data_IF_490300419259
#
_entry.id   IF_490300419259
#
_cell.length_a   1.000
_cell.length_b   1.000
_cell.length_c   1.000
_cell.angle_alpha   90.00
_cell.angle_beta   90.00
_cell.angle_gamma   90.00
#
_symmetry.space_group_name_H-M   'P 1'
#
loop_
_entity.id
_entity.type
_entity.pdbx_description
1 polymer ?
#
# COMPACT_ATOMS: atom_id res chain seq x y z
N UNK A 1 44.18 -29.02 -45.14
CA UNK A 1 42.97 -29.40 -44.94
C UNK A 1 42.83 -29.47 -43.48
N UNK A 2 41.91 -28.72 -42.43
CA UNK A 2 41.41 -29.14 -40.71
C UNK A 2 42.28 -28.40 -40.42
N UNK A 3 41.80 -27.15 -39.55
CA UNK A 3 40.76 -26.58 -39.03
C UNK A 3 41.34 -26.82 -37.42
N UNK A 4 41.51 -25.78 -36.59
CA UNK A 4 40.42 -24.97 -35.30
C UNK A 4 40.59 -25.38 -34.36
N UNK A 5 41.23 -24.83 -33.27
CA UNK A 5 40.50 -24.92 -31.91
C UNK A 5 40.90 -23.39 -31.36
N UNK A 6 40.31 -22.62 -31.24
CA UNK A 6 40.26 -21.40 -30.76
C UNK A 6 39.70 -21.47 -29.07
N UNK A 7 40.66 -21.45 -28.41
CA UNK A 7 40.52 -22.11 -26.59
C UNK A 7 40.07 -20.41 -26.65
N UNK A 8 38.92 -20.51 -26.30
CA UNK A 8 38.04 -19.42 -25.64
C UNK A 8 37.75 -19.91 -24.67
N UNK A 9 38.35 -18.62 -23.49
CA UNK A 9 37.94 -18.33 -22.07
C UNK A 9 36.70 -18.21 -21.66
N UNK A 10 35.78 -19.33 -21.64
CA UNK A 10 34.46 -19.09 -21.06
C UNK A 10 34.91 -18.51 -19.49
N UNK A 11 34.88 -17.13 -19.70
CA UNK A 11 34.71 -16.42 -18.09
C UNK A 11 33.55 -16.73 -17.57
N UNK A 12 33.87 -17.38 -16.27
CA UNK A 12 32.65 -17.67 -15.08
C UNK A 12 32.32 -16.79 -14.76
N UNK A 13 30.87 -15.88 -15.23
CA UNK A 13 30.02 -15.33 -14.70
C UNK A 13 29.77 -16.00 -13.13
N UNK A 14 30.69 -15.64 -11.76
CA UNK A 14 30.26 -15.95 -10.73
C UNK A 14 29.13 -14.44 -10.38
N UNK A 15 28.06 -14.86 -10.10
CA UNK A 15 27.43 -14.33 -9.52
C UNK A 15 27.44 -14.28 -8.37
N UNK A 16 28.22 -13.45 -7.81
CA UNK A 16 28.35 -12.89 -6.22
C UNK A 16 26.97 -11.92 -6.41
N UNK A 17 26.18 -13.07 -5.29
CA UNK A 17 24.90 -12.74 -4.52
C UNK A 17 25.54 -11.31 -3.73
N UNK A 18 26.36 -10.52 -4.45
CA UNK A 18 26.43 -8.97 -3.43
C UNK A 18 25.20 -8.82 -2.71
N UNK A 19 25.52 -8.67 -1.43
CA UNK A 19 24.26 -7.28 -0.86
C UNK A 19 25.04 -6.28 -1.23
N UNK A 20 24.18 -5.99 -1.82
CA UNK A 20 23.75 -4.84 -3.19
C UNK A 20 22.44 -4.34 -2.11
N UNK A 21 23.03 -2.72 -1.83
CA UNK A 21 22.01 -2.17 -0.67
C UNK A 21 20.40 -2.23 -1.06
N UNK A 22 19.89 -2.77 -0.86
CA UNK A 22 18.36 -3.40 -0.92
C UNK A 22 16.92 -2.40 -0.73
N UNK A 23 17.96 -1.02 -0.43
CA UNK A 23 17.45 0.17 -0.53
C UNK A 23 17.13 0.88 -1.57
N UNK A 24 18.37 0.41 -2.78
CA UNK A 24 18.24 1.98 -3.36
C UNK A 24 17.87 1.27 -4.88
N UNK A 25 16.65 1.32 -5.03
CA UNK A 25 15.74 0.74 -6.42
C UNK A 25 16.06 1.72 -7.70
N UNK A 26 16.52 1.66 -8.90
CA UNK A 26 16.45 2.88 -9.75
C UNK A 26 14.96 2.62 -10.22
N UNK A 27 14.59 3.54 -11.23
CA UNK A 27 12.73 4.06 -11.81
C UNK A 27 12.36 2.99 -12.35
N UNK A 28 13.29 2.24 -13.49
CA UNK A 28 13.02 0.95 -13.80
C UNK A 28 12.97 -0.41 -13.00
N UNK A 29 13.35 -0.46 -11.77
CA UNK A 29 13.16 -1.77 -10.78
C UNK A 29 12.16 -1.25 -10.18
N UNK A 30 11.54 -0.11 -9.91
CA UNK A 30 10.35 0.23 -9.23
C UNK A 30 9.21 -0.39 -9.66
N UNK A 31 9.10 0.15 -10.99
CA UNK A 31 8.54 -0.03 -12.34
C UNK A 31 7.69 -1.90 -12.15
N UNK A 32 8.78 -2.18 -12.16
CA UNK A 32 9.09 -4.10 -11.89
C UNK A 32 8.21 -4.35 -10.56
N UNK A 33 8.29 -4.06 -9.76
CA UNK A 33 7.58 -4.19 -8.40
C UNK A 33 6.18 -3.87 -8.61
N UNK A 34 5.49 -2.22 -9.21
CA UNK A 34 4.34 -1.99 -9.73
C UNK A 34 4.03 -3.46 -10.32
N UNK A 35 4.58 -3.77 -11.44
CA UNK A 35 3.74 -4.83 -12.28
C UNK A 35 3.92 -6.12 -11.72
N UNK A 36 5.00 -6.53 -10.39
CA UNK A 36 4.62 -7.64 -9.93
C UNK A 36 3.37 -7.49 -9.06
N UNK A 37 2.94 -6.43 -8.37
CA UNK A 37 1.95 -6.32 -7.78
C UNK A 37 0.43 -6.39 -8.32
N UNK A 38 0.61 -5.52 -10.44
CA UNK A 38 -0.41 -5.98 -10.65
C UNK A 38 -0.46 -7.19 -11.20
N UNK A 39 0.48 -8.04 -11.02
CA UNK A 39 0.25 -9.47 -11.52
C UNK A 39 -0.36 -10.32 -10.57
N UNK A 40 0.42 -10.20 -8.96
CA UNK A 40 -0.75 -10.28 -8.08
C UNK A 40 -2.29 -10.05 -8.16
N UNK A 41 -2.57 -8.74 -8.23
CA UNK A 41 -3.19 -8.55 -7.99
C UNK A 41 -4.77 -9.40 -9.45
N UNK A 42 -4.28 -9.83 -10.67
CA UNK A 42 -4.66 -10.42 -11.75
C UNK A 42 -5.02 -11.57 -11.18
N UNK A 43 -3.92 -12.57 -10.66
CA UNK A 43 -4.13 -14.33 -9.95
C UNK A 43 -4.81 -13.98 -9.34
N UNK A 44 -4.87 -12.83 -8.23
CA UNK A 44 -5.75 -12.88 -7.12
C UNK A 44 -7.46 -12.90 -7.33
N UNK A 45 -7.69 -12.47 -9.08
CA UNK A 45 -9.03 -13.07 -9.55
C UNK A 45 -9.40 -14.19 -10.10
N UNK A 46 -8.60 -14.96 -9.84
CA UNK A 46 -8.50 -16.68 -10.02
C UNK A 46 -9.58 -17.31 -9.41
N UNK A 47 -10.40 -18.11 -9.82
CA UNK A 47 -11.25 -18.97 -9.44
C UNK A 47 -10.87 -20.10 -9.40
N UNK A 48 -9.90 -21.48 -8.96
CA UNK A 48 -9.84 -20.74 -6.91
C UNK A 48 -8.58 -20.02 -7.20
N UNK A 49 -8.42 -19.37 -6.19
CA UNK A 49 -6.91 -18.24 -6.36
C UNK A 49 -6.37 -19.32 -6.10
N UNK A 50 -4.75 -18.85 -6.85
CA UNK A 50 -3.28 -19.68 -7.02
C UNK A 50 -2.72 -19.12 -6.56
N UNK A 51 -2.63 -19.33 -4.56
CA UNK A 51 -1.68 -18.60 -3.77
C UNK A 51 -0.35 -19.32 -3.42
N UNK A 52 0.19 -20.34 -4.56
CA UNK A 52 1.36 -20.78 -4.87
C UNK A 52 1.56 -19.43 -5.93
N UNK A 53 1.10 -19.39 -7.03
CA UNK A 53 1.70 -18.34 -8.04
C UNK A 53 2.12 -17.00 -7.13
N UNK A 54 0.60 -16.72 -6.39
CA UNK A 54 1.16 -15.58 -5.22
C UNK A 54 2.36 -15.53 -4.84
N UNK A 55 2.25 -16.32 -4.40
CA UNK A 55 3.54 -16.24 -3.10
C UNK A 55 4.67 -16.78 -4.17
N UNK A 56 5.01 -17.28 -5.24
CA UNK A 56 6.09 -17.38 -6.29
C UNK A 56 6.46 -15.77 -6.86
N UNK A 57 5.56 -14.89 -7.12
CA UNK A 57 5.54 -13.80 -7.07
C UNK A 57 5.86 -12.62 -6.28
N UNK A 58 5.65 -13.21 -5.03
CA UNK A 58 5.59 -11.73 -3.99
C UNK A 58 7.53 -12.61 -3.62
N UNK A 59 7.59 -13.96 -3.39
CA UNK A 59 8.65 -13.90 -3.13
C UNK A 59 10.18 -13.54 -3.85
N UNK A 60 9.90 -13.63 -4.65
CA UNK A 60 10.58 -12.89 -6.10
C UNK A 60 10.96 -11.45 -6.39
N UNK A 61 9.60 -10.97 -6.47
CA UNK A 61 9.83 -9.62 -6.99
C UNK A 61 9.84 -8.47 -6.19
N UNK A 62 9.13 -8.79 -4.98
CA UNK A 62 8.34 -8.05 -3.82
C UNK A 62 9.17 -8.02 -2.80
N UNK A 63 9.12 -9.42 -2.21
CA UNK A 63 9.90 -9.40 -0.84
C UNK A 63 10.48 -8.90 0.17
N UNK A 64 11.94 -8.34 -0.81
CA UNK A 64 13.08 -7.45 -0.94
C UNK A 64 12.61 -6.03 -0.66
N UNK A 65 11.88 -5.76 -1.39
CA UNK A 65 11.48 -4.36 -0.79
C UNK A 65 10.64 -4.11 0.30
N UNK A 66 9.56 -5.13 0.35
CA UNK A 66 8.87 -5.44 2.06
C UNK A 66 9.81 -5.48 3.24
N UNK A 67 10.60 -6.57 3.01
CA UNK A 67 11.44 -6.47 4.05
C UNK A 67 12.65 -5.50 4.59
N UNK A 68 12.82 -4.64 3.59
CA UNK A 68 13.18 -3.33 3.68
C UNK A 68 12.25 -2.20 4.48
N UNK A 69 11.42 -2.05 3.78
CA UNK A 69 10.67 -1.29 4.36
C UNK A 69 9.94 -1.77 6.05
N UNK A 70 10.22 -2.92 6.58
CA UNK A 70 9.57 -3.70 7.58
C UNK A 70 10.72 -3.24 8.73
N UNK A 71 12.06 -3.46 8.33
CA UNK A 71 12.92 -2.58 8.75
C UNK A 71 12.87 -1.21 9.19
N UNK A 72 12.84 -1.00 8.09
CA UNK A 72 12.83 0.95 8.32
C UNK A 72 11.53 1.33 9.25
N UNK A 73 10.58 1.12 9.06
CA UNK A 73 8.81 0.90 9.44
C UNK A 73 8.61 0.26 10.77
N UNK A 74 9.30 -0.72 10.96
CA UNK A 74 8.69 -1.60 11.94
C UNK A 74 7.13 -2.33 11.46
N UNK A 75 6.81 -2.67 10.94
CA UNK A 75 5.85 -3.20 10.04
C UNK A 75 4.80 -4.14 10.00
N UNK A 76 5.71 -5.49 9.90
CA UNK A 76 5.35 -6.67 9.90
C UNK A 76 4.63 -7.15 8.80
N UNK A 77 4.49 -6.24 7.80
CA UNK A 77 4.33 -6.54 6.47
C UNK A 77 4.68 -7.49 5.90
N UNK A 78 5.77 -8.06 5.73
CA UNK A 78 6.28 -9.63 5.11
C UNK A 78 5.67 -10.65 5.73
N UNK A 79 5.80 -10.76 7.45
CA UNK A 79 4.81 -11.69 8.47
C UNK A 79 3.44 -11.89 8.00
N UNK A 80 2.91 -11.12 7.56
CA UNK A 80 1.60 -10.74 7.33
C UNK A 80 1.29 -11.16 6.06
N UNK A 81 1.96 -10.96 5.06
CA UNK A 81 1.57 -11.22 3.42
C UNK A 81 1.94 -12.93 3.59
N UNK A 82 3.10 -13.58 4.01
CA UNK A 82 3.55 -14.81 4.08
C UNK A 82 2.42 -15.76 5.03
N UNK A 83 1.88 -15.07 6.13
CA UNK A 83 0.93 -15.94 6.65
C UNK A 83 -0.62 -16.01 6.21
N UNK A 84 -1.04 -14.91 5.34
CA UNK A 84 -2.25 -14.90 4.59
C UNK A 84 -2.04 -15.81 3.42
N UNK A 85 -0.94 -15.70 3.25
CA UNK A 85 -0.74 -16.84 1.26
C UNK A 85 -0.59 -18.10 1.68
N UNK A 86 0.26 -18.32 3.09
CA UNK A 86 0.20 -19.62 3.61
C UNK A 86 -1.21 -20.31 4.39
N UNK A 87 -1.95 -19.36 4.91
CA UNK A 87 -3.33 -19.83 4.97
C UNK A 87 -4.30 -19.68 3.72
N UNK A 88 -3.92 -18.91 2.83
CA UNK A 88 -4.95 -19.05 1.63
C UNK A 88 -4.46 -20.91 0.89
N UNK A 89 -3.31 -20.66 0.92
CA UNK A 89 -2.82 -22.24 0.78
C UNK A 89 -3.32 -23.57 1.29
N UNK A 90 -3.73 -23.33 2.78
CA UNK A 90 -4.00 -24.42 3.66
C UNK A 90 -5.82 -24.33 3.50
N UNK A 91 -6.45 -23.52 2.46
CA UNK A 91 -7.54 -23.16 2.16
C UNK A 91 -8.36 -22.89 3.30
N UNK A 92 -7.53 -21.86 4.14
CA UNK A 92 -8.67 -20.84 5.40
C UNK A 92 -8.78 -19.47 4.69
N UNK A 93 -10.32 -19.59 4.95
CA UNK A 93 -10.84 -18.53 4.54
C UNK A 93 -10.44 -17.27 3.07
N UNK A 94 -9.92 -18.20 2.02
CA UNK A 94 -8.96 -17.98 0.58
C UNK A 94 -9.67 -16.24 0.43
N UNK A 95 -10.73 -16.11 0.41
CA UNK A 95 -11.09 -14.72 0.11
C UNK A 95 -10.93 -13.58 0.89
N UNK A 96 -10.70 -14.15 2.19
CA UNK A 96 -10.28 -13.20 3.69
C UNK A 96 -8.58 -12.65 2.79
N UNK A 97 -7.96 -13.46 3.17
CA UNK A 97 -6.47 -13.44 2.84
C UNK A 97 -6.18 -13.16 1.57
N UNK A 98 -6.49 -13.46 0.39
CA UNK A 98 -5.88 -12.35 -0.86
C UNK A 98 -6.42 -11.31 -0.42
N UNK A 99 -7.57 -10.70 0.28
CA UNK A 99 -7.00 -9.08 0.46
C UNK A 99 -6.22 -8.24 1.03
N UNK A 100 -5.78 -9.35 1.98
CA UNK A 100 -5.00 -9.81 3.09
C UNK A 100 -3.77 -8.94 2.14
N UNK A 101 -3.01 -9.47 2.01
CA UNK A 101 -2.27 -9.70 0.56
C UNK A 101 -2.37 -8.57 0.30
N UNK A 102 -3.16 -8.33 -1.10
CA UNK A 102 -3.51 -7.22 -1.97
C UNK A 102 -3.86 -5.68 -1.35
N UNK A 103 -4.38 -5.86 -0.26
CA UNK A 103 -4.18 -4.69 0.60
C UNK A 103 -2.77 -4.23 1.86
N UNK A 104 -2.06 -5.47 1.65
CA UNK A 104 -0.97 -5.09 2.52
C UNK A 104 0.14 -4.19 1.10
N UNK A 105 0.30 -5.12 0.61
CA UNK A 105 0.59 -4.43 -0.87
C UNK A 105 0.35 -2.79 -1.09
N UNK A 106 -0.59 -2.83 -0.77
CA UNK A 106 -0.80 -0.94 -0.98
C UNK A 106 0.06 -0.19 -0.28
N UNK A 107 -0.35 -0.71 1.00
CA UNK A 107 0.66 -0.34 2.59
C UNK A 107 2.17 -0.12 2.27
N UNK A 108 2.93 -0.98 1.37
CA UNK A 108 4.37 -1.30 0.67
C UNK A 108 4.60 0.12 0.06
N UNK A 109 3.49 0.48 -1.01
CA UNK A 109 4.10 1.53 -2.10
C UNK A 109 3.94 2.91 -1.81
N UNK A 110 2.35 2.59 -0.28
CA UNK A 110 2.82 3.95 0.46
C UNK A 110 3.97 4.21 0.94
N UNK A 111 4.46 3.40 1.95
CA UNK A 111 5.74 3.91 2.64
C UNK A 111 6.70 3.51 1.94
N UNK A 112 7.24 2.92 0.51
CA UNK A 112 8.05 3.04 -0.17
C UNK A 112 7.87 4.54 -0.84
N UNK A 113 6.93 5.37 -0.81
CA UNK A 113 6.80 6.65 -1.80
C UNK A 113 7.22 7.62 -0.25
N UNK A 114 6.77 7.45 0.63
CA UNK A 114 6.89 8.48 1.83
C UNK A 114 8.32 8.72 2.22
N UNK A 115 9.04 7.26 2.66
CA UNK A 115 10.49 7.00 2.18
C UNK A 115 11.44 7.61 1.06
N UNK A 116 11.08 7.75 -0.41
CA UNK A 116 11.68 8.18 -0.97
C UNK A 116 11.62 9.97 -1.16
N UNK A 117 10.28 10.51 -0.60
CA UNK A 117 10.46 11.76 -0.16
C UNK A 117 10.76 12.38 1.08
N UNK A 118 10.81 11.56 2.28
CA UNK A 118 11.89 11.80 3.32
C UNK A 118 13.03 11.72 2.73
N UNK A 119 13.98 11.00 1.71
CA UNK A 119 15.34 10.93 1.63
C UNK A 119 15.26 12.06 0.19
N UNK A 120 14.27 12.74 -0.08
CA UNK A 120 14.45 14.05 -1.31
C UNK A 120 14.31 13.10 -3.13
N UNK A 121 14.14 11.32 -3.05
CA UNK A 121 13.96 10.95 -4.19
C UNK A 121 12.93 11.38 -4.96
N UNK A 122 12.78 12.63 -5.40
CA UNK A 122 11.38 12.85 -6.06
C UNK A 122 11.12 12.14 -7.07
N UNK A 123 11.68 11.46 -8.11
CA UNK A 123 11.49 11.02 -9.33
C UNK A 123 11.12 9.45 -8.89
N UNK A 124 11.75 9.15 -7.87
CA UNK A 124 11.22 7.60 -6.95
C UNK A 124 9.76 7.71 -6.70
N UNK A 125 10.03 8.73 -5.56
CA UNK A 125 8.76 8.41 -4.85
C UNK A 125 7.15 9.24 -5.90
N UNK A 126 7.50 10.00 -7.23
CA UNK A 126 6.56 9.58 -8.33
C UNK A 126 6.72 8.54 -9.15
N UNK A 127 7.53 7.64 -8.68
CA UNK A 127 6.63 6.46 -9.51
C UNK A 127 6.00 5.48 -8.62
N UNK A 128 6.70 5.60 -7.66
CA UNK A 128 5.73 4.39 -6.05
C UNK A 128 4.35 5.06 -6.14
N UNK A 129 4.33 6.51 -6.85
CA UNK A 129 2.68 7.12 -6.60
C UNK A 129 1.79 6.42 -7.36
N UNK A 130 2.18 6.20 -8.84
CA UNK A 130 1.37 5.25 -9.66
C UNK A 130 0.73 4.21 -9.12
N UNK A 131 1.29 3.19 -8.15
CA UNK A 131 0.39 2.30 -7.07
C UNK A 131 -0.19 3.17 -6.31
N UNK A 132 0.75 3.90 -5.51
CA UNK A 132 0.21 4.50 -4.16
C UNK A 132 -1.24 5.16 -4.18
N UNK A 133 -1.43 6.11 -5.51
CA UNK A 133 -3.00 6.87 -5.87
C UNK A 133 -4.36 5.74 -6.29
N UNK A 134 -4.14 4.41 -6.28
CA UNK A 134 -5.27 3.55 -6.81
C UNK A 134 -6.36 4.16 -5.91
N UNK A 135 -6.06 3.90 -4.61
CA UNK A 135 -7.30 4.30 -3.41
C UNK A 135 -8.12 6.00 -3.88
N UNK A 136 -7.16 6.88 -4.76
CA UNK A 136 -7.25 8.20 -4.36
C UNK A 136 -8.26 8.34 -5.96
N UNK A 137 -7.91 7.92 -6.98
CA UNK A 137 -8.72 7.36 -8.15
C UNK A 137 -10.28 6.71 -8.18
N UNK A 138 -10.04 5.78 -7.30
CA UNK A 138 -11.33 4.95 -6.73
C UNK A 138 -12.36 5.40 -6.02
N UNK A 139 -11.87 6.66 -5.06
CA UNK A 139 -12.38 7.59 -4.53
C UNK A 139 -13.21 8.67 -5.11
N UNK A 140 -12.32 9.19 -5.86
CA UNK A 140 -12.69 10.45 -6.76
C UNK A 140 -14.08 10.00 -7.76
N UNK A 141 -14.01 8.43 -7.62
CA UNK A 141 -15.18 8.33 -8.77
C UNK A 141 -16.55 7.90 -7.99
N UNK A 142 -16.12 7.34 -6.59
CA UNK A 142 -17.35 6.89 -5.81
C UNK A 142 -17.73 7.81 -4.83
N UNK A 143 -17.01 9.11 -3.94
CA UNK A 143 -17.54 9.86 -3.16
C UNK A 143 -18.06 10.84 -3.98
N UNK A 144 -19.26 11.62 -3.37
CA UNK A 144 -19.60 12.50 -3.72
C UNK A 144 -20.29 13.67 -2.71
N UNK A 145 -19.51 14.80 -2.89
CA UNK A 145 -19.12 15.77 -3.69
C UNK A 145 -17.90 15.29 -4.20
N UNK A 146 -17.04 14.68 -5.42
CA UNK A 146 -16.03 14.37 -6.13
C UNK A 146 -15.00 15.17 -5.23
N UNK A 147 -13.95 14.33 -4.44
CA UNK A 147 -12.77 15.27 -3.75
C UNK A 147 -11.75 15.90 -4.25
N UNK A 148 -11.52 15.05 -5.80
CA UNK A 148 -10.54 15.76 -6.37
C UNK A 148 -8.70 15.25 -5.98
N UNK A 149 -8.63 14.30 -5.49
CA UNK A 149 -7.54 13.39 -4.74
C UNK A 149 -6.32 13.57 -5.68
N UNK A 150 -6.96 12.62 -7.02
CA UNK A 150 -5.89 12.49 -8.04
C UNK A 150 -5.40 13.51 -8.75
N UNK A 151 -6.32 14.70 -8.75
CA UNK A 151 -5.86 15.82 -9.17
C UNK A 151 -5.14 16.92 -8.25
N UNK A 152 -5.32 16.60 -7.05
CA UNK A 152 -4.57 17.16 -6.17
C UNK A 152 -3.34 16.74 -6.08
N UNK A 153 -2.86 15.13 -6.09
CA UNK A 153 -1.64 14.58 -6.24
C UNK A 153 -0.74 15.01 -7.86
N UNK A 154 -1.50 14.90 -8.60
CA UNK A 154 -0.73 15.68 -10.11
C UNK A 154 -0.27 16.78 -9.67
N UNK A 155 -0.99 17.72 -9.30
CA UNK A 155 -0.68 19.29 -8.99
C UNK A 155 0.32 19.37 -7.86
N UNK A 156 0.58 18.59 -6.60
CA UNK A 156 1.71 18.83 -5.89
C UNK A 156 2.80 17.70 -6.31
N UNK A 157 3.23 16.80 -6.73
CA UNK A 157 4.11 16.57 -7.70
C UNK A 157 4.72 17.22 -8.95
N UNK A 158 4.11 17.56 -9.20
CA UNK A 158 4.72 18.69 -10.25
C UNK A 158 5.14 20.23 -9.52
N UNK A 159 4.42 20.34 -8.36
CA UNK A 159 4.96 21.87 -7.96
C UNK A 159 6.55 21.34 -6.92
N UNK A 160 6.42 20.05 -6.44
CA UNK A 160 7.51 19.72 -5.53
C UNK A 160 8.29 19.60 -6.55
N UNK A 161 8.67 19.28 -7.76
CA UNK A 161 9.53 19.06 -9.08
C UNK A 161 10.27 20.50 -9.25
N UNK A 162 9.28 21.16 -9.49
CA UNK A 162 9.30 22.85 -9.52
C UNK A 162 10.44 23.38 -8.30
N UNK A 163 9.64 23.46 -6.96
CA UNK A 163 10.65 23.53 -6.10
C UNK A 163 11.73 23.04 -5.69
N UNK A 164 11.89 22.08 -6.04
CA UNK A 164 13.36 21.25 -6.22
C UNK A 164 14.51 21.76 -7.01
N UNK A 165 14.02 22.68 -8.03
CA UNK A 165 14.63 23.23 -9.03
C UNK A 165 15.08 24.17 -8.85
N UNK A 166 14.28 24.66 -8.06
CA UNK A 166 14.51 26.19 -7.48
C UNK A 166 15.39 26.26 -5.89
N UNK A 167 15.33 25.41 -5.03
CA UNK A 167 15.87 24.81 -4.06
C UNK A 167 14.73 25.58 -2.95
N UNK A 168 13.60 25.77 -3.57
CA UNK A 168 12.61 26.75 -2.22
C UNK A 168 11.96 25.56 -1.57
N UNK A 169 13.08 25.41 -0.26
CA UNK A 169 12.78 24.47 0.64
C UNK A 169 10.92 25.10 1.47
N UNK A 170 10.84 26.10 2.03
CA UNK A 170 9.35 25.62 2.21
C UNK A 170 8.37 25.25 1.32
N UNK A 171 8.15 25.47 0.32
CA UNK A 171 7.74 24.66 -1.12
C UNK A 171 7.67 23.20 -1.02
N UNK A 172 8.91 22.77 -1.07
CA UNK A 172 9.52 21.46 -0.93
C UNK A 172 8.40 20.72 0.34
N UNK A 173 8.59 21.75 1.65
CA UNK A 173 7.94 21.12 2.78
C UNK A 173 6.45 21.41 2.53
N UNK A 174 5.76 21.68 2.08
CA UNK A 174 4.46 22.43 1.78
C UNK A 174 3.78 21.37 0.76
N UNK A 175 4.55 20.81 -0.62
CA UNK A 175 3.88 19.96 -1.35
C UNK A 175 4.08 18.18 -1.01
N UNK A 176 5.25 17.80 -0.20
CA UNK A 176 5.57 17.03 0.64
C UNK A 176 3.72 16.48 1.41
N UNK A 177 3.84 18.00 2.19
CA UNK A 177 2.59 17.61 3.18
C UNK A 177 1.35 17.45 2.45
N UNK A 178 1.12 18.24 1.41
CA UNK A 178 0.16 18.17 0.32
C UNK A 178 -0.36 16.66 -0.14
N UNK A 179 1.08 16.10 -0.57
CA UNK A 179 1.11 14.94 -0.95
C UNK A 179 0.66 13.56 -0.03
N UNK A 180 1.36 14.13 0.94
CA UNK A 180 0.74 12.51 1.98
C UNK A 180 -0.76 13.07 2.97
N UNK A 181 -0.53 14.16 2.91
CA UNK A 181 -2.14 14.33 3.64
C UNK A 181 -3.35 13.78 2.40
N UNK A 182 -3.08 14.21 1.13
CA UNK A 182 -4.05 13.65 0.11
C UNK A 182 -4.27 12.26 0.05
N UNK A 183 -2.92 11.36 0.09
CA UNK A 183 -3.04 10.19 0.15
C UNK A 183 -3.43 9.56 1.53
N UNK A 184 -3.37 10.15 2.80
CA UNK A 184 -4.14 9.46 4.15
C UNK A 184 -5.46 9.80 4.42
N UNK A 185 -5.93 11.28 3.32
CA UNK A 185 -7.29 11.08 3.06
C UNK A 185 -7.84 9.94 2.25
N UNK A 186 -7.46 9.69 1.00
CA UNK A 186 -8.24 8.61 0.01
C UNK A 186 -7.70 7.31 0.84
N UNK A 187 -6.99 7.21 1.74
CA UNK A 187 -7.31 5.84 2.56
C UNK A 187 -8.18 5.69 3.98
N UNK A 188 -8.55 6.60 4.19
CA UNK A 188 -9.20 7.19 4.88
C UNK A 188 -10.93 7.10 4.47
N UNK A 189 -11.01 7.59 3.86
CA UNK A 189 -12.36 7.57 2.57
C UNK A 189 -12.34 5.87 2.28
N UNK A 190 -11.35 5.27 1.70
CA UNK A 190 -10.93 3.97 1.62
C UNK A 190 -11.70 2.75 2.94
N UNK A 191 -11.27 3.55 3.88
CA UNK A 191 -11.89 2.57 5.16
C UNK A 191 -13.04 2.69 5.37
N UNK A 192 -13.92 3.98 5.39
CA UNK A 192 -15.08 4.23 5.30
C UNK A 192 -15.98 3.93 4.59
N UNK A 193 -15.73 3.48 3.27
CA UNK A 193 -16.29 2.95 1.99
C UNK A 193 -16.39 1.37 2.24
N UNK A 194 -15.14 0.08 2.41
CA UNK A 194 -15.34 -0.74 2.77
C UNK A 194 -16.27 -1.26 4.47
N UNK A 195 -16.41 -0.20 5.03
CA UNK A 195 -17.26 -0.15 6.79
C UNK A 195 -18.84 0.14 5.92
N UNK A 196 -18.99 0.89 5.31
CA UNK A 196 -20.18 1.10 4.60
C UNK A 196 -21.05 -0.11 3.94
N UNK A 197 -19.85 -0.81 2.89
CA UNK A 197 -20.22 -1.78 2.26
C UNK A 197 -20.48 -3.26 3.16
N UNK A 198 -19.69 -3.47 4.35
CA UNK A 198 -19.59 -4.44 5.81
C UNK A 198 -21.23 -3.82 6.01
N UNK A 199 -21.55 -2.48 6.43
CA UNK A 199 -23.23 -2.29 7.34
C UNK A 199 -24.32 -2.94 6.54
N UNK A 200 -23.95 -2.81 5.00
CA UNK A 200 -25.15 -2.50 3.86
C UNK A 200 -25.13 -4.06 4.12
N UNK A 201 -24.56 -5.23 4.16
CA UNK A 201 -24.73 -6.61 3.89
C UNK A 201 -24.18 -7.45 5.38
N UNK A 202 -24.00 -6.76 6.41
CA UNK A 202 -23.62 -7.57 7.66
C UNK A 202 -24.52 -8.67 7.98
N UNK A 203 -26.19 -8.85 7.67
CA UNK A 203 -27.04 -10.12 7.75
C UNK A 203 -27.22 -10.91 6.65
N UNK A 204 -26.47 -10.32 5.19
CA UNK A 204 -26.52 -10.87 4.47
C UNK A 204 -26.05 -12.37 4.28
N UNK A 205 -24.36 -12.07 4.60
CA UNK A 205 -23.24 -12.64 3.68
C UNK A 205 -21.98 -12.58 5.14
N UNK A 206 -21.63 -13.55 5.75
CA UNK A 206 -20.89 -13.30 6.74
C UNK A 206 -19.58 -13.54 6.14
N UNK A 207 -19.01 -14.03 5.04
CA UNK A 207 -18.15 -14.22 4.47
C UNK A 207 -17.75 -12.97 3.65
N UNK A 208 -18.70 -12.29 2.93
CA UNK A 208 -18.49 -10.92 2.29
C UNK A 208 -17.75 -9.90 3.65
N UNK A 209 -18.43 -10.31 5.10
CA UNK A 209 -18.86 -9.53 5.91
C UNK A 209 -16.69 -9.49 6.13
N UNK A 210 -15.84 -10.17 6.50
CA UNK A 210 -15.05 -10.73 6.98
C UNK A 210 -13.74 -10.16 5.60
N UNK A 211 -14.24 -10.42 4.30
CA UNK A 211 -13.65 -9.91 3.17
C UNK A 211 -13.54 -7.99 3.50
N UNK A 212 -14.80 -7.95 3.99
CA UNK A 212 -14.47 -6.48 4.19
C UNK A 212 -14.04 -5.73 5.67
N UNK A 213 -13.95 -6.48 6.64
CA UNK A 213 -13.38 -6.63 7.86
C UNK A 213 -11.80 -6.04 7.04
N UNK A 214 -11.57 -7.45 6.63
CA UNK A 214 -9.74 -7.54 5.56
C UNK A 214 -9.55 -6.45 4.94
N UNK A 215 -10.17 -5.80 4.29
CA UNK A 215 -10.06 -4.18 3.74
C UNK A 215 -9.61 -3.49 4.16
N UNK A 216 -11.02 -2.78 5.22
CA UNK A 216 -11.32 -1.87 5.67
C UNK A 216 -10.26 -1.83 7.00
N UNK A 217 -9.33 -3.10 7.55
CA UNK A 217 -8.55 -2.89 8.64
C UNK A 217 -7.05 -2.81 8.39
N UNK A 218 -6.72 -3.59 6.79
CA UNK A 218 -5.48 -3.38 6.05
C UNK A 218 -5.29 -1.71 5.49
N UNK A 219 -6.76 -1.19 4.94
CA UNK A 219 -6.28 0.27 4.73
C UNK A 219 -6.14 1.04 6.23
N UNK A 220 -6.67 0.82 7.16
CA UNK A 220 -6.15 1.84 8.59
C UNK A 220 -5.07 1.68 9.01
N UNK A 221 -4.80 0.05 8.99
CA UNK A 221 -2.81 -0.02 9.24
C UNK A 221 -1.89 1.54 8.56
N UNK A 222 -2.40 1.39 7.47
CA UNK A 222 -1.46 2.81 6.65
C UNK A 222 -1.24 4.31 7.51
N UNK A 223 -2.85 4.22 8.57
CA UNK A 223 -3.04 5.96 9.49
C UNK A 223 -2.55 5.13 10.77
N UNK A 224 -2.96 4.17 11.28
CA UNK A 224 -2.26 3.81 12.34
C UNK A 224 -1.84 4.21 13.62
N UNK A 225 -0.47 4.39 12.80
CA UNK A 225 0.76 4.99 13.28
C UNK A 225 0.57 7.03 13.70
N UNK A 226 -0.16 7.52 12.45
CA UNK A 226 -0.79 8.91 12.93
C UNK A 226 -1.75 8.89 13.55
N UNK A 227 -2.89 7.94 13.73
CA UNK A 227 -4.29 8.29 14.39
C UNK A 227 -3.44 8.42 15.74
N UNK A 228 -3.28 6.96 16.34
CA UNK A 228 -2.38 6.26 17.46
C UNK A 228 -1.86 7.46 18.18
N UNK A 229 -0.67 8.17 17.29
CA UNK A 229 0.15 9.63 17.94
C UNK A 229 -1.00 10.56 18.12
N UNK A 230 -1.66 11.26 17.52
CA UNK A 230 -2.15 11.90 17.59
C UNK A 230 -3.73 12.04 18.68
N UNK A 231 -4.29 11.04 18.73
CA UNK A 231 -5.59 10.38 19.08
C UNK A 231 -5.37 8.58 19.24
N UNK A 232 -4.58 8.46 20.81
CA UNK A 232 -4.38 7.46 20.83
C UNK A 232 -6.16 6.64 21.26
N UNK A 233 -7.04 7.35 21.91
CA UNK A 233 -8.30 6.60 21.98
C UNK A 233 -9.00 6.98 21.00
N UNK A 234 -8.63 7.37 20.09
CA UNK A 234 -9.24 7.36 18.79
C UNK A 234 -8.63 6.17 17.76
N UNK A 235 -7.66 5.54 17.56
CA UNK A 235 -6.68 4.21 17.89
C UNK A 235 -7.71 2.99 18.49
N UNK A 236 -7.71 3.12 19.63
CA UNK A 236 -8.26 2.45 20.61
C UNK A 236 -9.90 1.75 20.03
N UNK A 237 -11.03 2.49 19.75
CA UNK A 237 -12.23 2.76 19.31
C UNK A 237 -11.92 2.23 17.88
N UNK A 238 -11.51 2.56 17.23
CA UNK A 238 -11.24 2.13 15.86
C UNK A 238 -10.67 0.88 15.54
N UNK A 239 -9.67 0.11 16.06
CA UNK A 239 -9.63 -1.10 16.21
C UNK A 239 -10.38 -2.15 17.11
N UNK A 240 -10.72 -1.80 18.56
CA UNK A 240 -12.30 -2.17 18.80
C UNK A 240 -13.31 -2.75 17.77
N UNK A 241 -13.84 -1.52 17.25
CA UNK A 241 -14.88 -1.76 15.74
C UNK A 241 -14.01 -2.84 15.25
N UNK A 242 -12.99 -2.86 14.72
CA UNK A 242 -12.03 -4.42 13.64
C UNK A 242 -12.11 -5.41 14.40
N UNK A 243 -11.61 -5.80 15.52
CA UNK A 243 -11.80 -6.56 16.66
C UNK A 243 -13.14 -7.23 16.66
N UNK A 244 -13.96 -6.68 16.79
CA UNK A 244 -15.53 -6.53 17.29
C UNK A 244 -16.34 -7.83 16.40
N UNK A 245 -17.32 -7.89 16.86
CA UNK A 245 -18.57 -8.06 15.67
C UNK A 245 -19.16 -7.56 14.54
N UNK A 246 -19.48 -7.64 13.99
CA UNK A 246 -20.25 -6.99 12.91
C UNK A 246 -21.29 -5.77 13.19
N UNK A 247 -21.86 -5.95 14.45
CA UNK A 247 -22.93 -5.48 14.89
C UNK A 247 -22.30 -3.81 15.43
N UNK A 248 -21.07 -4.04 15.83
CA UNK A 248 -20.54 -2.98 16.58
C UNK A 248 -20.19 -1.48 15.94
N UNK A 249 -19.80 -2.00 14.40
CA UNK A 249 -19.84 -1.09 13.07
C UNK A 249 -20.53 0.28 13.24
N UNK A 250 -20.58 1.36 13.27
CA UNK A 250 -20.56 2.33 13.52
C UNK A 250 -19.95 3.68 12.37
N UNK A 251 -20.62 3.91 11.32
CA UNK A 251 -19.95 4.30 10.14
C UNK A 251 -19.95 5.71 10.54
N UNK A 252 -20.80 6.41 11.52
CA UNK A 252 -20.87 7.68 11.40
C UNK A 252 -19.69 8.00 12.77
N UNK A 253 -19.57 7.25 13.88
CA UNK A 253 -18.61 7.26 14.97
C UNK A 253 -16.89 6.59 14.10
N UNK A 254 -16.89 6.26 13.07
CA UNK A 254 -15.68 5.69 12.78
C UNK A 254 -15.53 7.13 11.95
N UNK A 255 -16.08 7.67 11.15
CA UNK A 255 -15.81 8.92 10.36
C UNK A 255 -15.21 9.97 11.56
N UNK A 256 -15.92 10.07 13.03
CA UNK A 256 -15.14 11.19 13.82
C UNK A 256 -14.10 10.85 14.21
N UNK A 257 -14.03 9.17 14.39
CA UNK A 257 -12.53 9.00 15.23
C UNK A 257 -11.55 9.48 13.95
N UNK A 258 -11.50 8.73 12.85
CA UNK A 258 -10.62 8.87 11.36
C UNK A 258 -10.64 10.62 11.32
N UNK A 259 -11.19 11.16 11.54
CA UNK A 259 -11.47 13.11 11.27
C UNK A 259 -10.19 13.64 13.12
N UNK A 260 -11.21 13.02 14.03
CA UNK A 260 -10.27 13.55 15.26
C UNK A 260 -8.58 13.38 15.22
N UNK A 261 -8.56 11.57 14.54
CA UNK A 261 -6.96 11.17 14.56
C UNK A 261 -6.42 11.80 13.43
N UNK A 262 -6.88 11.92 12.37
CA UNK A 262 -5.69 12.14 11.43
C UNK A 262 -5.35 13.61 11.47
N UNK A 263 -6.46 14.55 12.48
CA UNK A 263 -6.55 16.41 12.48
C UNK A 263 -6.39 17.29 11.47
N UNK A 264 -6.22 18.52 11.69
CA UNK A 264 -5.55 19.15 11.13
C UNK A 264 -6.09 19.79 9.38
N UNK A 265 -6.01 19.37 8.47
CA UNK A 265 -6.63 19.84 6.99
C UNK A 265 -7.55 18.82 6.78
N UNK A 266 -7.18 17.84 6.83
CA UNK A 266 -7.98 16.40 6.18
C UNK A 266 -9.11 16.04 7.06
N UNK A 267 -10.17 16.35 6.37
CA UNK A 267 -11.64 16.56 6.69
C UNK A 267 -12.43 15.74 5.75
N UNK A 268 -12.47 14.09 6.39
CA UNK A 268 -13.61 13.21 5.73
C UNK A 268 -15.63 14.23 5.66
N UNK A 269 -15.77 14.18 4.82
CA UNK A 269 -16.82 14.96 4.63
C UNK A 269 -17.93 14.12 4.21
#
# INVERSE_FOLDING_TARGET
MISLFRVVVLGLFLFVAGCANMGDLSISQIKEKIDASNKIGKTAQTKPVDFAALNKIYSKDLQPLVKSLDKEFNSGMDNGITTAISNGKANKEPAYEVQVVMKTLTRVFYLALVRSLEKGEIEKALAYNEAAKVPAQRRDKTVKPCPNLEATLTTAFSALEQASKTGNKMDIMLQKKIIIDTLKKSYALSVLFEVEELIKNREKDPEFVKVKVAEGLTYYKILENDIKNNSPKSNEIIMSMFSGPASNYDLKVLREELNKGLGGDIQLK
#
